data_IF_692801583224
#
_entry.id   IF_692801583224
#
_cell.length_a   1.000
_cell.length_b   1.000
_cell.length_c   1.000
_cell.angle_alpha   90.00
_cell.angle_beta   90.00
_cell.angle_gamma   90.00
#
_symmetry.space_group_name_H-M   'P 1'
#
loop_
_entity.id
_entity.type
_entity.pdbx_description
1 polymer ?
#
# COMPACT_ATOMS: atom_id res chain seq x y z
N UNK A 1 -21.85 -26.04 -38.85
CA UNK A 1 -20.98 -24.87 -39.43
C UNK A 1 -21.30 -23.63 -38.25
N UNK A 2 -20.57 -23.24 -37.51
CA UNK A 2 -20.79 -22.14 -36.08
C UNK A 2 -21.34 -20.92 -36.69
N UNK A 3 -22.29 -20.22 -36.39
CA UNK A 3 -22.86 -18.83 -37.14
C UNK A 3 -21.91 -17.71 -36.90
N UNK A 4 -21.62 -16.98 -37.55
CA UNK A 4 -20.05 -16.05 -37.63
C UNK A 4 -20.29 -14.88 -36.36
N UNK A 5 -21.35 -14.69 -35.71
CA UNK A 5 -21.26 -14.15 -34.48
C UNK A 5 -20.20 -14.89 -33.14
N UNK A 6 -20.45 -16.09 -33.16
CA UNK A 6 -19.97 -17.04 -32.79
C UNK A 6 -18.53 -17.05 -32.65
N UNK A 7 -17.73 -16.84 -33.56
CA UNK A 7 -16.67 -16.87 -34.18
C UNK A 7 -16.03 -15.77 -33.60
N UNK A 8 -16.51 -14.79 -33.95
CA UNK A 8 -16.03 -12.93 -33.61
C UNK A 8 -16.02 -13.47 -31.52
N UNK A 9 -16.90 -13.70 -30.94
CA UNK A 9 -17.37 -14.40 -29.96
C UNK A 9 -15.88 -14.32 -28.86
N UNK A 10 -15.58 -15.91 -29.52
CA UNK A 10 -14.68 -16.51 -29.05
C UNK A 10 -13.16 -15.62 -29.61
N UNK A 11 -13.00 -14.83 -30.85
CA UNK A 11 -12.09 -14.15 -30.96
C UNK A 11 -11.74 -12.76 -30.27
N UNK A 12 -12.78 -12.62 -29.49
CA UNK A 12 -13.15 -11.14 -28.77
C UNK A 12 -12.54 -11.67 -27.08
N UNK A 13 -12.84 -12.85 -26.62
CA UNK A 13 -13.35 -13.68 -25.31
C UNK A 13 -11.62 -12.64 -24.38
N UNK A 14 -10.46 -13.01 -24.60
CA UNK A 14 -9.23 -12.75 -24.22
C UNK A 14 -9.69 -11.33 -24.05
N UNK A 15 -9.54 -10.44 -24.79
CA UNK A 15 -9.55 -8.89 -24.86
C UNK A 15 -11.20 -8.84 -23.82
N UNK A 16 -12.44 -9.29 -23.88
CA UNK A 16 -13.36 -9.05 -22.46
C UNK A 16 -12.90 -9.33 -21.56
N UNK A 17 -12.06 -10.49 -20.94
CA UNK A 17 -11.52 -10.73 -19.69
C UNK A 17 -10.83 -9.64 -19.63
N UNK A 18 -9.43 -9.24 -20.20
CA UNK A 18 -8.87 -7.79 -19.36
C UNK A 18 -10.18 -6.86 -19.32
N UNK A 19 -11.00 -6.31 -20.27
CA UNK A 19 -11.75 -5.25 -19.82
C UNK A 19 -12.92 -5.87 -18.77
N UNK A 20 -13.24 -6.69 -19.02
CA UNK A 20 -13.91 -7.21 -17.37
C UNK A 20 -12.94 -6.92 -15.79
N UNK A 21 -11.54 -7.34 -16.17
CA UNK A 21 -10.77 -7.33 -14.84
C UNK A 21 -10.07 -5.93 -14.78
N UNK A 22 -10.03 -5.05 -15.57
CA UNK A 22 -9.97 -3.90 -15.26
C UNK A 22 -11.26 -2.88 -14.69
N UNK A 23 -12.25 -3.51 -15.06
CA UNK A 23 -13.33 -2.46 -14.68
C UNK A 23 -13.60 -3.09 -13.06
N UNK A 24 -13.12 -4.59 -12.80
CA UNK A 24 -13.43 -5.02 -11.59
C UNK A 24 -12.36 -4.41 -10.53
N UNK A 25 -11.18 -3.61 -11.23
CA UNK A 25 -9.97 -3.02 -10.03
C UNK A 25 -10.42 -1.80 -9.79
N UNK A 26 -11.31 -1.00 -11.28
CA UNK A 26 -11.51 0.31 -10.79
C UNK A 26 -12.62 0.24 -10.00
N UNK A 27 -13.50 -0.59 -10.14
CA UNK A 27 -14.60 -1.04 -9.10
C UNK A 27 -14.42 -0.86 -7.47
N UNK A 28 -13.34 -1.74 -7.16
CA UNK A 28 -12.58 -2.03 -6.26
C UNK A 28 -11.79 -0.88 -5.54
N UNK A 29 -11.37 -0.11 -6.78
CA UNK A 29 -10.81 0.92 -5.82
C UNK A 29 -11.56 2.35 -5.54
N UNK A 30 -12.46 1.68 -6.26
CA UNK A 30 -14.02 2.77 -5.46
C UNK A 30 -14.46 2.70 -4.64
N UNK A 31 -14.89 1.30 -4.20
CA UNK A 31 -15.24 0.72 -2.71
C UNK A 31 -14.21 1.28 -1.43
N UNK A 32 -12.65 1.01 -2.08
CA UNK A 32 -12.03 1.31 -1.16
C UNK A 32 -11.74 2.76 -0.68
N UNK A 33 -12.19 3.70 -1.43
CA UNK A 33 -12.27 5.50 -1.70
C UNK A 33 -13.75 5.74 -0.82
N UNK A 34 -14.16 4.88 -0.93
CA UNK A 34 -16.06 5.39 0.00
C UNK A 34 -15.79 4.43 1.31
N UNK A 35 -15.15 4.01 1.78
CA UNK A 35 -14.76 3.07 3.11
C UNK A 35 -13.38 3.80 3.91
N UNK A 36 -12.99 4.69 3.20
CA UNK A 36 -11.64 5.57 3.68
C UNK A 36 -12.59 7.22 3.98
N UNK A 37 -13.67 7.49 2.99
CA UNK A 37 -14.88 8.88 3.69
C UNK A 37 -15.57 8.69 4.12
N UNK A 38 -15.70 7.30 4.82
CA UNK A 38 -16.89 7.40 5.79
C UNK A 38 -15.90 7.64 7.41
N UNK A 39 -15.84 8.69 8.01
CA UNK A 39 -15.47 9.03 9.03
C UNK A 39 -15.85 8.13 10.18
N UNK A 40 -15.05 7.01 10.92
CA UNK A 40 -15.39 6.12 11.99
C UNK A 40 -17.00 7.34 12.73
N UNK A 41 -18.31 6.61 12.54
CA UNK A 41 -18.99 6.89 12.92
C UNK A 41 -18.61 6.97 14.80
N UNK A 42 -18.61 8.07 15.60
CA UNK A 42 -18.56 7.99 16.89
C UNK A 42 -19.28 6.92 17.45
N UNK A 43 -18.62 6.25 18.48
CA UNK A 43 -19.21 5.27 19.82
C UNK A 43 -20.94 6.49 20.29
N UNK A 44 -21.58 6.28 19.88
CA UNK A 44 -22.58 6.83 20.15
C UNK A 44 -22.95 5.47 21.03
N UNK A 45 -23.05 4.96 22.45
CA UNK A 45 -23.52 4.12 22.96
C UNK A 45 -24.81 4.03 23.46
N UNK A 46 -25.82 3.73 22.46
CA UNK A 46 -27.07 2.84 22.80
C UNK A 46 -27.73 1.69 22.94
N UNK A 47 -27.04 1.11 24.17
CA UNK A 47 -27.56 -0.14 24.18
C UNK A 47 -29.15 -0.33 24.05
N UNK A 48 -29.18 -0.81 22.73
CA UNK A 48 -30.08 -1.85 22.42
C UNK A 48 -30.37 -2.68 22.26
N UNK A 49 -31.04 -3.57 23.30
CA UNK A 49 -31.40 -4.49 23.21
C UNK A 49 -31.97 -5.53 22.74
N UNK A 50 -31.80 -6.09 21.56
CA UNK A 50 -32.03 -6.80 20.47
C UNK A 50 -31.94 -8.45 20.87
N UNK A 51 -32.98 -9.17 21.63
CA UNK A 51 -32.73 -10.52 21.90
C UNK A 51 -32.89 -11.25 20.59
N UNK A 52 -31.32 -11.88 20.55
CA UNK A 52 -31.67 -13.32 19.03
C UNK A 52 -31.47 -14.09 19.85
N UNK A 53 -32.79 -15.20 19.22
CA UNK A 53 -32.63 -16.38 19.21
C UNK A 53 -31.74 -17.39 18.53
N UNK A 54 -31.55 -18.59 19.56
CA UNK A 54 -30.32 -19.56 18.84
C UNK A 54 -31.29 -20.62 17.72
N UNK A 55 -30.94 -20.07 16.50
CA UNK A 55 -30.83 -21.00 15.26
C UNK A 55 -29.69 -21.81 15.31
N UNK A 56 -30.24 -22.96 15.67
CA UNK A 56 -29.81 -24.49 15.45
C UNK A 56 -30.09 -25.25 13.90
N UNK A 57 -29.11 -25.41 13.30
CA UNK A 57 -29.36 -26.61 12.20
C UNK A 57 -28.82 -25.48 10.81
N UNK A 58 -27.56 -26.18 10.44
CA UNK A 58 -27.70 -27.13 8.83
C UNK A 58 -25.96 -27.94 8.87
N UNK A 59 -26.25 -29.12 9.46
CA UNK A 59 -25.73 -30.15 8.23
C UNK A 59 -25.66 -30.19 7.12
N UNK A 60 -24.59 -30.26 6.16
CA UNK A 60 -24.55 -30.70 4.97
C UNK A 60 -23.53 -29.68 4.05
N UNK A 61 -21.88 -29.98 4.28
CA UNK A 61 -21.70 -30.36 2.46
C UNK A 61 -19.74 -30.97 2.57
N UNK A 62 -19.99 -32.29 2.75
CA UNK A 62 -18.42 -33.11 2.58
C UNK A 62 -19.01 -33.28 0.84
N UNK A 63 -17.25 -33.29 0.04
CA UNK A 63 -16.96 -33.55 -1.23
C UNK A 63 -15.57 -32.46 -1.94
N UNK A 64 -14.53 -33.14 -1.73
CA UNK A 64 -13.89 -34.12 -2.65
C UNK A 64 -13.77 -33.41 -3.30
N UNK A 65 -12.45 -32.91 -3.88
CA UNK A 65 -11.51 -32.97 -4.96
C UNK A 65 -11.41 -31.94 -5.83
N UNK A 66 -9.69 -31.64 -6.40
CA UNK A 66 -8.56 -31.95 -6.48
C UNK A 66 -7.02 -31.51 -6.39
N UNK A 67 -6.41 -31.36 -6.19
CA UNK A 67 -4.89 -31.22 -6.65
C UNK A 67 -4.71 -30.61 -7.44
N UNK A 68 -3.97 -29.46 -8.31
CA UNK A 68 -3.43 -29.95 -9.24
C UNK A 68 -2.61 -27.85 -9.44
N UNK A 69 -1.33 -27.90 -9.11
CA UNK A 69 -0.60 -27.03 -9.14
C UNK A 69 -0.16 -25.21 -8.78
N UNK A 70 1.07 -25.74 -7.45
CA UNK A 70 2.52 -26.18 -7.75
C UNK A 70 3.53 -24.82 -8.12
N UNK A 71 4.48 -24.57 -7.09
CA UNK A 71 5.68 -24.10 -7.33
C UNK A 71 5.65 -22.15 -7.73
N UNK A 72 5.70 -21.26 -7.18
CA UNK A 72 7.55 -20.66 -6.94
C UNK A 72 7.20 -19.76 -5.54
N UNK A 73 7.59 -20.13 -4.74
CA UNK A 73 9.21 -19.70 -4.56
C UNK A 73 9.53 -20.39 -2.88
N UNK A 74 10.22 -21.34 -2.92
CA UNK A 74 10.85 -22.09 -1.89
C UNK A 74 12.64 -21.10 -1.78
N UNK A 75 12.85 -20.29 -1.46
CA UNK A 75 14.59 -19.96 -1.18
C UNK A 75 13.89 -18.41 -0.28
N UNK A 76 14.14 -18.89 0.83
CA UNK A 76 14.65 -17.68 1.89
C UNK A 76 14.70 -19.07 3.46
N UNK A 77 15.96 -19.79 3.25
CA UNK A 77 16.44 -20.79 4.28
C UNK A 77 17.18 -20.19 5.60
N UNK A 78 16.80 -18.89 6.06
CA UNK A 78 17.91 -18.31 6.94
C UNK A 78 17.55 -18.79 8.20
N UNK A 79 18.87 -19.96 8.70
CA UNK A 79 19.46 -20.77 8.96
C UNK A 79 19.73 -19.60 10.19
N UNK A 80 18.71 -19.44 11.68
CA UNK A 80 19.32 -19.03 12.92
C UNK A 80 18.86 -20.19 13.76
N UNK A 81 19.75 -21.52 14.10
CA UNK A 81 19.97 -22.31 14.87
C UNK A 81 21.04 -21.08 16.07
N UNK A 82 19.94 -20.54 16.84
CA UNK A 82 20.84 -20.47 18.20
C UNK A 82 19.36 -20.84 19.46
N UNK A 83 20.25 -21.69 20.50
CA UNK A 83 19.55 -22.45 21.40
C UNK A 83 19.27 -21.04 22.70
N UNK A 84 18.28 -21.37 23.13
CA UNK A 84 17.85 -20.75 24.43
C UNK A 84 16.81 -21.70 24.97
N UNK A 85 16.23 -22.56 25.79
CA UNK A 85 16.13 -23.10 26.09
C UNK A 85 15.19 -22.79 27.78
N UNK A 86 14.02 -22.40 27.61
CA UNK A 86 13.58 -21.54 28.94
C UNK A 86 11.91 -22.47 28.72
N UNK A 87 12.02 -23.73 29.37
CA UNK A 87 10.61 -24.19 30.00
C UNK A 87 9.98 -22.74 30.68
N UNK A 88 8.99 -22.50 29.77
CA UNK A 88 7.80 -21.46 30.40
C UNK A 88 6.43 -22.39 30.45
N UNK A 89 6.19 -22.78 31.62
CA UNK A 89 4.83 -24.01 31.58
C UNK A 89 3.63 -22.97 31.65
N UNK A 90 2.93 -22.88 30.14
CA UNK A 90 1.74 -22.06 30.57
C UNK A 90 0.36 -22.79 31.04
N UNK A 91 0.50 -22.38 32.33
CA UNK A 91 -0.90 -22.68 32.93
C UNK A 91 -1.73 -21.76 31.86
N UNK A 92 -2.39 -22.82 31.70
CA UNK A 92 -3.95 -22.37 31.08
C UNK A 92 -4.80 -22.38 31.85
N UNK A 93 -4.58 -21.11 32.43
CA UNK A 93 -6.01 -20.41 33.15
C UNK A 93 -7.24 -20.68 31.96
N UNK A 94 -8.12 -21.77 32.58
CA UNK A 94 -9.73 -22.28 32.18
C UNK A 94 -10.51 -20.70 32.71
N UNK A 95 -10.72 -19.70 32.09
CA UNK A 95 -11.51 -19.07 31.76
C UNK A 95 -13.26 -18.99 31.59
N UNK A 96 -13.94 -20.71 31.93
CA UNK A 96 -15.02 -20.83 31.87
C UNK A 96 -15.53 -20.99 33.24
N UNK A 97 -15.17 -19.96 34.31
CA UNK A 97 -16.10 -19.82 36.10
C UNK A 97 -17.53 -19.22 35.44
N UNK A 98 -18.67 -19.90 35.64
CA UNK A 98 -19.70 -19.48 35.26
C UNK A 98 -20.10 -17.99 36.56
N UNK A 99 -20.35 -16.66 35.55
CA UNK A 99 -20.86 -15.84 36.29
C UNK A 99 -21.68 -15.99 37.43
N UNK A 100 -21.26 -16.03 38.61
CA UNK A 100 -22.29 -15.98 39.90
C UNK A 100 -22.90 -14.49 39.82
N UNK A 101 -24.21 -14.46 39.66
CA UNK A 101 -24.94 -13.45 39.84
C UNK A 101 -24.59 -12.45 40.75
N UNK A 102 -24.17 -11.43 41.01
CA UNK A 102 -23.96 -10.41 42.06
C UNK A 102 -25.22 -9.99 42.50
N UNK A 103 -26.00 -9.95 43.56
CA UNK A 103 -27.38 -9.23 43.67
C UNK A 103 -26.75 -7.48 43.99
N UNK A 104 -28.22 -7.08 43.40
CA UNK A 104 -27.99 -5.51 43.77
C UNK A 104 -27.63 -4.58 45.01
N UNK A 105 -26.44 -4.29 45.17
CA UNK A 105 -26.56 -3.27 46.39
C UNK A 105 -27.51 -2.66 46.57
N UNK A 106 -28.01 -2.47 47.22
CA UNK A 106 -29.60 -1.50 47.78
C UNK A 106 -28.50 -0.18 47.64
N UNK A 107 -29.42 0.67 47.00
CA UNK A 107 -28.79 2.51 46.70
C UNK A 107 -29.99 2.77 48.54
N UNK A 108 -28.88 3.08 49.23
CA UNK A 108 -29.16 3.96 50.67
C UNK A 108 -29.22 4.96 50.49
N UNK A 109 -30.36 5.67 50.45
CA UNK A 109 -30.60 6.86 51.32
C UNK A 109 -29.90 8.55 50.64
N UNK A 110 -30.96 9.28 50.19
CA UNK A 110 -31.25 10.93 50.83
C UNK A 110 -30.81 10.75 51.97
N UNK A 111 -29.06 11.85 52.04
CA UNK A 111 -29.79 12.51 53.57
C UNK A 111 -29.17 13.94 53.27
N UNK A 112 -30.27 14.86 53.54
CA UNK A 112 -30.38 16.36 53.50
C UNK A 112 -30.27 16.55 54.95
N UNK A 113 -28.71 16.87 55.04
CA UNK A 113 -28.48 18.19 56.47
C UNK A 113 -27.66 19.22 56.03
N UNK A 114 -27.62 20.17 55.64
CA UNK A 114 -28.18 21.59 56.50
C UNK A 114 -27.00 22.08 57.62
N UNK A 115 -26.54 23.10 57.04
CA UNK A 115 -25.79 24.23 57.92
C UNK A 115 -25.03 23.63 58.73
N UNK A 116 -23.67 24.26 58.78
CA UNK A 116 -22.93 25.54 59.68
C UNK A 116 -21.43 26.47 59.18
N UNK A 117 -21.84 27.67 58.79
CA UNK A 117 -20.87 28.44 58.62
C UNK A 117 -19.66 28.21 59.82
N UNK A 118 -18.31 28.36 59.55
CA UNK A 118 -17.31 29.17 60.53
C UNK A 118 -16.29 30.17 59.93
N UNK A 119 -16.67 31.43 59.76
CA UNK A 119 -15.74 32.33 59.55
C UNK A 119 -14.31 31.82 60.23
N UNK A 120 -13.55 32.23 59.52
CA UNK A 120 -12.08 32.28 59.87
C UNK A 120 -11.65 33.24 60.09
N UNK A 121 -11.82 34.30 60.98
CA UNK A 121 -11.35 35.46 61.28
C UNK A 121 -9.72 35.76 61.06
N UNK A 122 -9.24 37.41 61.16
CA UNK A 122 -7.45 36.99 60.86
C UNK A 122 -7.52 37.61 62.52
N UNK A 123 -6.25 36.96 63.14
CA UNK A 123 -5.33 37.35 63.72
C UNK A 123 -4.02 36.34 64.21
N UNK A 124 -3.33 37.27 63.96
CA UNK A 124 -2.03 36.75 64.32
C UNK A 124 -1.61 36.86 66.38
N UNK A 125 -1.04 35.58 66.70
CA UNK A 125 -0.68 35.97 67.52
C UNK A 125 0.57 34.61 67.55
N UNK A 126 1.93 35.14 68.20
CA UNK A 126 3.24 34.23 67.74
C UNK A 126 3.45 32.54 68.41
N UNK A 127 4.44 32.04 68.23
CA UNK A 127 4.77 30.27 68.45
C UNK A 127 4.79 30.52 70.36
N UNK A 128 3.08 30.37 70.92
CA UNK A 128 3.10 29.92 71.92
C UNK A 128 3.23 28.36 72.77
N UNK A 129 4.68 28.06 72.67
CA UNK A 129 5.38 26.88 72.85
C UNK A 129 4.28 25.96 73.84
N UNK A 130 3.64 25.20 73.48
CA UNK A 130 2.53 24.65 74.25
C UNK A 130 2.85 24.08 75.61
N UNK A 131 2.30 24.75 76.35
CA UNK A 131 3.29 24.15 77.49
C UNK A 131 2.55 22.58 78.15
N UNK A 132 3.81 21.17 78.22
CA UNK A 132 3.45 20.31 78.35
C UNK A 132 2.17 19.91 79.23
N UNK A 133 1.11 19.95 78.09
CA UNK A 133 -0.51 19.26 79.58
C UNK A 133 0.05 17.84 80.21
N UNK A 134 -0.47 17.96 81.58
CA UNK A 134 0.23 16.83 82.32
C UNK A 134 -0.64 15.65 82.01
N UNK A 135 0.67 14.24 81.45
CA UNK A 135 0.05 13.32 80.89
C UNK A 135 -1.11 12.91 81.31
N UNK A 136 -2.10 12.74 80.92
CA UNK A 136 -3.38 12.13 81.46
C UNK A 136 -3.02 10.35 82.02
N UNK A 137 -3.49 9.93 83.17
CA UNK A 137 -2.83 8.55 84.06
C UNK A 137 -3.89 7.72 83.28
N UNK A 138 -3.21 6.78 82.38
CA UNK A 138 -4.38 5.80 81.84
C UNK A 138 -4.87 5.15 82.79
N UNK A 139 -6.10 5.72 82.79
CA UNK A 139 -7.28 5.49 83.89
C UNK A 139 -7.15 3.68 83.10
N UNK A 140 -7.70 3.08 84.64
CA UNK A 140 -7.94 1.93 84.81
C UNK A 140 -9.03 1.60 84.08
N UNK A 141 -9.15 0.75 82.84
CA UNK A 141 -10.04 0.54 82.11
C UNK A 141 -10.56 -0.99 82.57
N UNK A 142 -11.60 -1.00 82.65
CA UNK A 142 -12.51 -2.46 82.75
C UNK A 142 -12.77 -3.65 81.86
N UNK A 143 -12.52 -4.97 82.35
CA UNK A 143 -12.01 -6.18 81.18
C UNK A 143 -12.64 -6.27 80.15
N UNK A 144 -14.27 -5.92 79.92
CA UNK A 144 -14.89 -5.56 78.84
C UNK A 144 -14.47 -4.47 77.80
N UNK A 145 -13.98 -3.41 78.23
CA UNK A 145 -13.84 -2.14 77.65
C UNK A 145 -12.19 -2.35 77.17
N UNK A 146 -11.09 -3.50 76.99
CA UNK A 146 -10.20 -3.79 77.12
C UNK A 146 -10.58 -4.53 76.18
N UNK A 147 -11.13 -5.27 75.83
CA UNK A 147 -11.75 -6.21 75.07
C UNK A 147 -12.07 -5.56 73.68
N UNK A 148 -13.02 -4.50 73.79
CA UNK A 148 -13.72 -3.80 72.93
C UNK A 148 -12.77 -2.96 72.39
N UNK A 149 -12.06 -2.03 73.10
CA UNK A 149 -10.65 -1.35 72.21
C UNK A 149 -10.01 -2.30 71.51
N UNK A 150 -9.03 -3.47 72.02
CA UNK A 150 -8.59 -4.59 71.39
C UNK A 150 -8.96 -4.91 69.98
N UNK A 151 -10.32 -5.10 70.26
CA UNK A 151 -10.87 -5.41 68.94
C UNK A 151 -11.13 -4.09 67.92
N UNK A 152 -11.25 -3.17 68.32
CA UNK A 152 -11.36 -1.77 67.83
C UNK A 152 -9.94 -1.64 66.93
N UNK A 153 -9.10 -2.33 67.58
CA UNK A 153 -7.59 -1.60 67.44
C UNK A 153 -7.39 -2.69 66.55
N UNK A 154 -7.79 -3.91 66.68
CA UNK A 154 -7.57 -4.65 65.53
C UNK A 154 -7.91 -4.54 64.49
N UNK A 155 -9.49 -4.11 63.90
CA UNK A 155 -9.86 -3.69 63.20
C UNK A 155 -9.17 -1.90 62.12
N UNK A 156 -8.55 -1.69 63.03
CA UNK A 156 -7.98 -0.32 62.57
C UNK A 156 -6.62 -0.58 61.95
N UNK A 157 -6.14 -1.33 62.18
CA UNK A 157 -4.94 -2.47 62.20
C UNK A 157 -4.89 -3.07 60.60
N UNK A 158 -6.36 -3.76 60.77
CA UNK A 158 -6.48 -4.76 59.35
C UNK A 158 -6.72 -3.86 58.30
N UNK A 159 -7.38 -2.51 58.34
CA UNK A 159 -7.44 -1.37 57.55
C UNK A 159 -6.79 -0.82 57.07
N UNK A 160 -5.70 -0.44 57.84
CA UNK A 160 -4.67 0.27 57.97
C UNK A 160 -3.36 -1.00 56.90
N UNK A 161 -3.49 -2.04 57.47
CA UNK A 161 -2.85 -3.03 56.62
C UNK A 161 -3.22 -3.01 55.08
N UNK A 162 -4.67 -3.43 55.53
CA UNK A 162 -5.09 -3.24 53.74
C UNK A 162 -5.12 -2.26 53.00
N UNK A 163 -4.99 -1.02 53.40
CA UNK A 163 -4.57 0.18 52.56
C UNK A 163 -3.24 0.36 52.66
N UNK A 164 -2.19 0.15 53.21
CA UNK A 164 -1.01 -0.40 53.09
C UNK A 164 -0.49 -1.06 51.88
N UNK A 165 -1.33 -2.49 51.25
CA UNK A 165 -1.09 -3.54 50.70
C UNK A 165 -2.00 -3.00 49.16
N UNK A 166 -2.97 -1.73 49.02
CA UNK A 166 -3.49 -1.41 48.11
C UNK A 166 -2.55 -0.47 47.74
N UNK A 167 -1.78 0.54 48.33
CA UNK A 167 -1.29 1.46 48.21
C UNK A 167 0.69 0.83 47.82
N UNK A 168 0.88 -0.05 48.10
CA UNK A 168 2.28 -0.77 47.79
C UNK A 168 1.97 -1.58 46.08
N UNK A 169 0.69 -2.21 46.00
CA UNK A 169 0.65 -2.39 44.89
C UNK A 169 0.00 -1.44 43.45
N UNK A 170 -0.46 0.00 44.26
CA UNK A 170 -0.33 1.00 43.20
C UNK A 170 1.18 1.10 42.95
N UNK A 171 1.98 1.64 43.82
CA UNK A 171 2.97 1.93 44.16
C UNK A 171 3.76 1.23 42.73
N UNK A 172 4.16 -0.44 42.70
CA UNK A 172 4.91 -0.82 41.90
C UNK A 172 3.90 -1.02 40.41
N UNK A 173 3.08 -0.47 40.55
CA UNK A 173 1.89 -0.77 38.89
C UNK A 173 2.55 0.54 38.64
N UNK A 174 2.52 1.89 39.27
CA UNK A 174 3.05 2.94 38.69
C UNK A 174 4.41 3.21 38.55
N UNK A 175 5.41 2.26 38.93
CA UNK A 175 6.21 2.50 38.22
C UNK A 175 6.88 1.39 37.27
N UNK A 176 5.71 0.46 37.13
CA UNK A 176 5.85 -0.67 35.75
C UNK A 176 5.47 0.36 34.85
N UNK A 177 4.61 0.98 35.11
CA UNK A 177 3.84 1.91 33.87
C UNK A 177 4.78 3.10 33.25
N UNK A 178 5.53 3.71 34.24
CA UNK A 178 7.21 4.64 34.24
C UNK A 178 8.45 4.10 33.19
N UNK A 179 8.41 2.76 33.59
CA UNK A 179 9.28 1.62 32.86
C UNK A 179 8.43 1.46 31.20
N UNK A 180 7.81 1.00 31.44
CA UNK A 180 6.82 0.77 29.64
C UNK A 180 6.84 2.00 28.78
N UNK A 181 6.47 3.28 29.65
CA UNK A 181 6.20 4.56 29.03
C UNK A 181 7.92 4.69 28.38
N UNK A 182 8.68 4.68 28.93
CA UNK A 182 10.13 4.98 28.80
C UNK A 182 10.31 4.10 27.85
N UNK A 183 10.34 2.43 27.83
CA UNK A 183 10.66 1.47 26.53
C UNK A 183 9.77 1.96 25.51
N UNK A 184 8.38 2.36 25.48
CA UNK A 184 7.76 2.43 24.44
C UNK A 184 8.54 4.09 23.78
N UNK A 185 9.02 5.13 24.75
CA UNK A 185 9.60 5.96 23.66
C UNK A 185 10.55 5.83 23.40
N UNK A 186 11.33 4.59 23.86
CA UNK A 186 13.09 5.09 22.72
C UNK A 186 12.53 3.59 22.23
N UNK A 187 11.53 3.33 21.73
CA UNK A 187 11.07 1.73 20.48
C UNK A 187 10.51 2.96 19.76
N UNK A 188 9.97 3.74 19.84
CA UNK A 188 9.46 4.95 18.93
C UNK A 188 10.47 5.86 18.50
N UNK A 189 10.90 5.75 19.02
CA UNK A 189 12.57 6.63 18.45
C UNK A 189 13.18 5.94 17.72
N UNK A 190 13.66 4.74 17.85
CA UNK A 190 14.32 3.75 16.90
C UNK A 190 13.65 3.10 15.82
N UNK A 191 12.04 3.31 15.83
CA UNK A 191 11.27 2.62 14.54
C UNK A 191 10.89 3.92 13.85
N UNK A 192 11.14 5.58 14.40
CA UNK A 192 10.79 6.69 13.05
C UNK A 192 12.28 6.70 12.70
N UNK A 193 13.43 6.50 13.20
CA UNK A 193 14.73 6.36 12.74
C UNK A 193 15.29 5.72 11.65
N UNK A 194 14.82 4.46 11.69
CA UNK A 194 14.49 3.29 10.80
C UNK A 194 13.52 3.29 9.49
N UNK A 195 12.26 4.01 10.34
CA UNK A 195 11.44 4.34 8.89
C UNK A 195 11.88 5.29 7.70
N UNK A 196 12.75 6.54 8.46
CA UNK A 196 13.61 7.15 7.74
C UNK A 196 14.14 6.92 7.05
N UNK A 197 15.12 6.33 7.30
CA UNK A 197 16.58 5.52 6.38
C UNK A 197 15.69 4.61 5.52
N UNK A 198 14.69 3.92 5.77
CA UNK A 198 14.26 3.22 4.48
C UNK A 198 13.24 3.78 3.69
N UNK A 199 12.68 4.60 3.90
CA UNK A 199 12.44 5.66 2.82
C UNK A 199 13.51 6.40 2.34
N UNK A 200 14.06 6.63 3.04
CA UNK A 200 15.44 7.26 1.88
C UNK A 200 16.08 6.11 0.88
N UNK A 201 16.06 5.65 1.47
CA UNK A 201 16.58 4.34 0.76
C UNK A 201 15.63 3.95 -0.85
N UNK A 202 14.43 3.43 -0.51
CA UNK A 202 13.51 3.62 -1.55
C UNK A 202 12.92 5.07 -2.63
N UNK A 203 13.39 6.02 -1.75
CA UNK A 203 13.23 7.37 -2.27
C UNK A 203 14.51 7.20 -3.72
N UNK A 204 15.90 6.92 -3.39
CA UNK A 204 16.72 6.65 -4.11
C UNK A 204 16.71 5.40 -5.37
N UNK A 205 16.05 4.40 -4.62
CA UNK A 205 15.72 3.25 -5.56
C UNK A 205 14.96 3.76 -6.61
N UNK A 206 13.67 4.42 -6.12
CA UNK A 206 12.83 5.17 -7.42
C UNK A 206 13.30 6.13 -8.08
N UNK A 207 13.89 7.04 -7.36
CA UNK A 207 15.50 8.10 -8.48
C UNK A 207 16.02 7.49 -9.40
N UNK A 208 16.68 6.57 -9.00
CA UNK A 208 17.48 5.73 -9.67
C UNK A 208 17.04 5.00 -10.62
N UNK A 209 16.00 4.04 -10.42
CA UNK A 209 14.95 3.81 -11.57
C UNK A 209 14.13 4.31 -12.49
N UNK A 210 14.14 5.70 -12.28
CA UNK A 210 13.38 7.08 -13.23
C UNK A 210 14.82 7.54 -14.13
N UNK A 211 15.64 7.80 -13.50
CA UNK A 211 16.64 7.83 -14.10
C UNK A 211 17.32 6.95 -15.23
N UNK A 212 17.32 5.51 -14.89
CA UNK A 212 17.54 4.77 -16.02
C UNK A 212 16.80 4.33 -16.95
N UNK A 213 15.28 4.74 -16.97
CA UNK A 213 13.77 4.84 -17.71
C UNK A 213 14.32 6.34 -18.50
N UNK A 214 14.17 7.16 -17.75
CA UNK A 214 14.64 8.16 -18.52
C UNK A 214 15.52 8.38 -19.70
N UNK A 215 17.15 7.46 -19.38
CA UNK A 215 18.13 7.37 -20.23
C UNK A 215 18.37 6.42 -21.10
N UNK A 216 17.40 5.68 -21.38
CA UNK A 216 16.66 4.59 -22.28
C UNK A 216 15.80 5.20 -23.14
N UNK A 217 14.51 5.85 -22.63
CA UNK A 217 13.85 6.71 -23.10
C UNK A 217 15.31 7.70 -24.36
N UNK A 218 15.97 8.44 -23.89
CA UNK A 218 16.38 9.74 -24.39
C UNK A 218 17.14 8.43 -25.50
N UNK A 219 18.01 7.58 -25.21
CA UNK A 219 18.80 6.71 -26.34
C UNK A 219 17.84 6.42 -27.24
N UNK A 220 16.77 6.05 -27.15
CA UNK A 220 15.92 5.39 -28.03
C UNK A 220 15.41 6.51 -28.99
N UNK A 221 14.95 7.92 -28.35
CA UNK A 221 14.85 9.50 -28.96
C UNK A 221 15.70 9.55 -30.53
N UNK A 222 17.38 9.45 -29.38
CA UNK A 222 18.31 9.64 -30.01
C UNK A 222 18.86 8.81 -31.55
N UNK A 223 17.71 7.79 -31.17
CA UNK A 223 18.35 6.78 -32.24
C UNK A 223 17.51 6.45 -33.20
N UNK A 224 16.01 7.04 -32.70
CA UNK A 224 14.98 7.85 -33.85
C UNK A 224 15.47 8.64 -34.64
N UNK A 225 15.67 9.55 -33.96
CA UNK A 225 16.24 10.98 -34.87
C UNK A 225 17.35 10.56 -35.87
N UNK A 226 18.09 9.75 -35.18
CA UNK A 226 19.51 9.71 -36.43
C UNK A 226 18.99 8.59 -37.45
N UNK A 227 17.51 8.02 -37.45
CA UNK A 227 17.06 6.89 -38.08
C UNK A 227 16.39 8.16 -39.17
N UNK A 228 15.44 9.21 -38.56
CA UNK A 228 14.65 10.21 -39.35
C UNK A 228 15.66 10.79 -40.09
N UNK A 229 16.80 11.47 -39.50
CA UNK A 229 18.03 11.90 -40.38
C UNK A 229 18.62 11.16 -41.28
N UNK A 230 19.09 9.72 -41.02
CA UNK A 230 19.73 9.48 -41.94
C UNK A 230 18.93 9.43 -43.35
N UNK A 231 17.59 9.19 -43.40
CA UNK A 231 16.54 9.29 -44.27
C UNK A 231 16.29 10.44 -44.82
N UNK A 232 15.99 11.63 -44.56
CA UNK A 232 16.12 12.88 -44.41
C UNK A 232 16.79 13.24 -45.31
N UNK A 233 16.19 13.84 -46.69
CA UNK A 233 16.60 14.13 -48.28
C UNK A 233 17.13 12.95 -49.06
N UNK A 234 17.52 11.92 -48.82
CA UNK A 234 17.82 10.98 -49.65
C UNK A 234 16.77 10.45 -49.88
N UNK A 235 16.51 9.94 -51.42
CA UNK A 235 15.85 9.28 -52.04
C UNK A 235 15.53 7.45 -51.75
N UNK A 236 16.87 7.41 -52.26
CA UNK A 236 17.01 5.66 -51.56
C UNK A 236 18.03 5.57 -50.74
N UNK A 237 17.49 4.97 -49.67
CA UNK A 237 18.71 4.43 -48.25
C UNK A 237 18.74 3.25 -47.81
N UNK A 238 19.56 2.48 -48.50
CA UNK A 238 19.58 0.61 -47.54
C UNK A 238 19.34 0.90 -46.19
N UNK A 239 18.47 0.03 -45.76
CA UNK A 239 18.17 0.09 -44.07
C UNK A 239 19.06 -0.75 -43.41
N UNK A 240 20.22 -2.08 -43.90
CA UNK A 240 21.09 -2.22 -43.53
C UNK A 240 22.34 -1.51 -43.00
N UNK A 241 22.58 -0.10 -43.80
CA UNK A 241 23.46 0.63 -43.72
C UNK A 241 22.97 1.65 -42.79
N UNK A 242 21.62 2.23 -42.42
CA UNK A 242 21.23 2.61 -41.16
C UNK A 242 21.48 1.43 -39.96
N UNK A 243 20.65 0.49 -39.86
CA UNK A 243 20.62 -0.09 -39.06
C UNK A 243 21.95 -0.49 -38.22
N UNK A 244 23.23 -0.55 -39.33
CA UNK A 244 24.77 -0.59 -38.64
C UNK A 244 24.79 0.87 -38.36
N UNK A 245 24.83 1.71 -38.53
CA UNK A 245 24.97 3.21 -38.15
C UNK A 245 24.21 3.10 -37.23
N UNK A 246 22.80 3.21 -36.10
CA UNK A 246 22.21 3.05 -35.38
C UNK A 246 22.43 1.85 -34.22
N UNK A 247 23.02 1.16 -34.63
CA UNK A 247 23.76 -0.05 -34.20
C UNK A 247 22.38 -0.87 -33.61
N UNK A 248 21.46 -1.01 -34.46
CA UNK A 248 20.26 -1.77 -34.24
C UNK A 248 20.02 -2.85 -35.11
N UNK A 249 18.75 -3.30 -34.93
CA UNK A 249 18.57 -4.60 -36.27
C UNK A 249 17.44 -3.54 -36.72
N UNK A 250 17.53 -4.55 -38.10
CA UNK A 250 16.83 -3.58 -39.40
C UNK A 250 15.69 -3.79 -39.46
N UNK A 251 14.72 -4.95 -38.62
CA UNK A 251 12.66 -4.89 -38.18
C UNK A 251 12.79 -3.07 -37.44
N UNK A 252 13.73 -2.82 -36.32
CA UNK A 252 13.25 -2.08 -35.47
C UNK A 252 13.20 -0.97 -36.39
N UNK A 253 14.72 -0.45 -37.40
CA UNK A 253 14.37 0.18 -38.16
C UNK A 253 13.07 1.12 -39.05
N UNK A 254 13.00 -0.05 -39.67
CA UNK A 254 11.39 -0.49 -40.22
C UNK A 254 10.75 -0.51 -39.32
N UNK A 255 10.21 -0.72 -37.94
CA UNK A 255 8.79 0.02 -37.33
C UNK A 255 8.73 1.03 -37.38
N UNK A 256 10.49 2.26 -37.22
CA UNK A 256 9.97 3.07 -36.80
C UNK A 256 10.26 3.68 -38.25
N UNK A 257 10.32 3.71 -38.69
CA UNK A 257 10.07 4.49 -40.11
C UNK A 257 8.71 4.23 -40.76
N UNK A 258 8.00 2.96 -40.46
CA UNK A 258 6.32 3.17 -40.39
C UNK A 258 6.19 3.94 -38.96
N UNK A 259 6.07 4.01 -38.52
CA UNK A 259 5.37 4.53 -37.28
C UNK A 259 6.10 6.06 -37.73
N UNK A 260 7.19 6.54 -37.91
CA UNK A 260 7.49 8.11 -37.50
C UNK A 260 7.52 8.67 -39.15
N UNK A 261 7.32 7.88 -40.20
CA UNK A 261 8.09 8.79 -41.37
C UNK A 261 6.73 8.08 -42.61
N UNK A 262 6.08 7.14 -42.19
CA UNK A 262 4.81 6.46 -43.08
C UNK A 262 3.59 6.70 -42.58
N UNK A 263 3.57 7.17 -41.05
CA UNK A 263 2.58 7.55 -40.40
C UNK A 263 2.26 9.11 -40.12
N UNK A 264 3.25 10.20 -40.52
CA UNK A 264 3.01 11.13 -40.99
C UNK A 264 2.61 11.59 -42.46
N UNK A 265 1.31 12.83 -42.90
CA UNK A 265 0.91 12.73 -43.72
C UNK A 265 2.43 13.07 -45.27
N UNK A 266 2.49 12.84 -45.93
CA UNK A 266 3.56 12.65 -46.99
C UNK A 266 3.11 13.98 -47.55
N UNK A 267 3.91 14.98 -48.28
CA UNK A 267 3.54 15.93 -48.49
C UNK A 267 2.73 15.77 -50.15
N UNK A 268 2.02 16.88 -51.13
CA UNK A 268 0.77 17.00 -52.24
C UNK A 268 1.99 16.43 -52.82
N UNK A 269 1.73 14.99 -53.16
CA UNK A 269 2.53 14.04 -54.47
C UNK A 269 3.80 13.24 -54.04
N UNK A 270 4.18 13.42 -52.91
CA UNK A 270 5.25 12.51 -52.20
C UNK A 270 4.63 10.98 -52.30
N UNK A 271 5.69 9.97 -52.46
CA UNK A 271 5.52 8.76 -52.32
C UNK A 271 6.59 7.96 -52.00
N UNK A 272 6.40 7.73 -50.46
CA UNK A 272 6.90 7.13 -49.75
C UNK A 272 6.99 5.47 -49.62
N UNK A 273 8.07 4.59 -49.70
CA UNK A 273 7.44 3.26 -49.54
C UNK A 273 8.63 2.14 -49.08
N UNK A 274 8.65 1.08 -47.68
CA UNK A 274 9.62 0.58 -47.71
C UNK A 274 9.55 -0.49 -48.32
N UNK A 275 10.65 -0.79 -49.47
CA UNK A 275 11.26 -1.62 -50.25
C UNK A 275 11.67 -2.95 -49.42
N UNK A 276 12.20 -4.15 -49.51
CA UNK A 276 12.67 -5.25 -48.93
C UNK A 276 13.77 -4.91 -48.15
N UNK A 277 14.72 -4.39 -49.53
CA UNK A 277 15.97 -4.05 -47.99
C UNK A 277 16.52 -2.17 -48.12
N UNK A 278 15.61 -1.97 -48.88
CA UNK A 278 15.47 -0.06 -48.81
C UNK A 278 14.59 0.45 -48.40
N UNK A 279 14.28 1.73 -47.94
CA UNK A 279 13.43 3.32 -48.29
C UNK A 279 13.21 3.98 -49.40
N UNK A 280 12.37 4.11 -49.81
CA UNK A 280 12.48 4.91 -51.18
C UNK A 280 11.03 5.57 -50.78
N UNK A 281 12.01 7.23 -51.27
CA UNK A 281 10.82 8.46 -51.14
C UNK A 281 10.96 8.87 -52.88
N UNK A 282 10.05 8.88 -53.58
CA UNK A 282 9.71 10.03 -54.41
C UNK A 282 9.07 10.64 -54.10
N UNK A 283 9.96 12.17 -54.98
CA UNK A 283 8.65 13.41 -55.36
C UNK A 283 7.97 13.24 -55.92
N UNK A 284 7.16 14.50 -55.95
CA UNK A 284 5.70 14.31 -56.96
C UNK A 284 6.27 14.33 -58.43
N UNK A 285 7.23 15.11 -58.79
CA UNK A 285 7.52 14.66 -60.64
C UNK A 285 8.36 13.21 -60.49
N UNK A 286 8.60 12.63 -59.73
CA UNK A 286 9.22 11.25 -59.64
C UNK A 286 7.99 10.23 -59.64
N UNK A 287 7.20 10.63 -58.52
CA UNK A 287 5.49 9.97 -58.53
C UNK A 287 4.56 9.83 -59.77
N UNK A 288 4.56 11.51 -60.35
CA UNK A 288 4.19 11.69 -61.79
C UNK A 288 4.49 10.93 -62.92
N UNK A 289 5.47 10.74 -63.58
CA UNK A 289 7.02 10.16 -64.02
C UNK A 289 6.35 8.80 -63.78
N UNK A 290 6.30 8.14 -62.82
CA UNK A 290 6.54 6.37 -62.55
C UNK A 290 5.08 5.87 -62.85
N UNK A 291 3.89 6.70 -62.44
CA UNK A 291 2.49 6.48 -62.85
C UNK A 291 1.93 6.38 -64.44
N UNK A 292 2.43 7.51 -64.82
CA UNK A 292 2.73 7.62 -66.27
C UNK A 292 3.02 6.49 -67.08
N UNK A 293 4.43 5.89 -66.45
CA UNK A 293 4.96 4.93 -67.12
C UNK A 293 4.08 3.47 -66.79
N UNK A 294 3.06 3.10 -65.48
CA UNK A 294 2.72 2.38 -65.25
C UNK A 294 1.22 2.59 -66.45
N UNK A 295 0.81 3.75 -66.51
CA UNK A 295 -0.57 3.46 -67.06
C UNK A 295 -0.02 3.53 -68.59
N UNK A 296 0.90 3.86 -69.08
CA UNK A 296 1.51 3.37 -70.72
C UNK A 296 1.42 1.65 -71.05
N UNK A 297 1.91 1.18 -70.06
CA UNK A 297 2.41 -0.38 -69.75
C UNK A 297 1.27 -1.01 -69.28
N UNK A 298 0.12 -0.54 -68.39
CA UNK A 298 -0.88 -1.08 -68.45
C UNK A 298 -0.60 -2.15 -66.96
N UNK A 299 -0.95 -3.42 -66.93
CA UNK A 299 -0.87 -4.27 -65.60
C UNK A 299 0.43 -5.07 -65.55
N UNK A 300 1.63 -4.18 -65.11
CA UNK A 300 2.64 -4.67 -64.87
C UNK A 300 2.94 -5.28 -63.52
N UNK A 301 3.88 -6.62 -63.62
CA UNK A 301 4.09 -6.97 -62.56
C UNK A 301 4.97 -6.48 -61.64
N UNK A 302 5.10 -6.84 -60.19
CA UNK A 302 6.25 -6.28 -59.28
C UNK A 302 7.45 -5.57 -59.58
N UNK A 303 8.29 -7.12 -60.13
CA UNK A 303 9.21 -7.04 -60.85
C UNK A 303 9.54 -6.18 -61.45
N UNK A 304 8.66 -5.62 -63.06
CA UNK A 304 9.21 -4.47 -63.70
C UNK A 304 8.63 -3.17 -62.62
N UNK A 305 7.41 -2.93 -62.09
CA UNK A 305 7.76 -2.07 -61.10
C UNK A 305 9.04 -1.88 -60.87
N UNK A 306 9.75 -2.50 -59.78
CA UNK A 306 10.87 -2.50 -59.47
C UNK A 306 12.38 -2.17 -60.38
N UNK A 307 12.11 -2.41 -61.75
CA UNK A 307 12.94 -1.90 -62.88
C UNK A 307 12.83 -0.59 -63.07
N UNK A 308 11.24 -0.19 -63.18
CA UNK A 308 10.68 1.20 -63.33
C UNK A 308 11.85 2.23 -62.28
N UNK A 309 11.21 1.62 -61.65
CA UNK A 309 11.87 3.04 -59.79
C UNK A 309 13.14 2.75 -59.99
N UNK A 310 14.03 1.46 -60.12
CA UNK A 310 15.54 1.56 -60.93
C UNK A 310 15.93 3.01 -61.81
N UNK A 311 15.01 2.87 -62.59
CA UNK A 311 14.59 3.81 -63.61
C UNK A 311 15.04 5.01 -63.52
N UNK A 312 13.87 5.36 -63.16
CA UNK A 312 13.60 6.94 -62.75
C UNK A 312 14.71 7.15 -61.24
N UNK A 313 15.17 6.28 -60.88
CA UNK A 313 16.14 6.67 -59.45
C UNK A 313 17.69 6.88 -60.06
N UNK A 314 17.94 5.72 -60.80
CA UNK A 314 19.08 5.63 -61.67
C UNK A 314 19.02 7.31 -62.56
N UNK A 315 18.18 7.78 -62.77
CA UNK A 315 18.35 8.72 -63.76
C UNK A 315 19.48 9.80 -63.28
N UNK A 316 20.43 9.73 -63.12
CA UNK A 316 21.55 11.10 -62.69
C UNK A 316 20.97 12.47 -63.35
N UNK A 317 20.62 13.40 -62.08
CA UNK A 317 20.93 14.95 -62.27
C UNK A 317 21.97 15.07 -63.38
N UNK A 318 21.66 15.01 -64.73
CA UNK A 318 22.73 15.19 -65.83
C UNK A 318 23.14 16.59 -66.28
N UNK A 319 22.03 17.09 -65.20
CA UNK A 319 21.91 18.25 -65.90
C UNK A 319 21.74 19.52 -64.73
N UNK A 320 22.55 19.90 -63.54
CA UNK A 320 22.59 20.96 -62.69
C UNK A 320 23.83 21.33 -61.89
N UNK A 321 24.97 21.60 -62.87
CA UNK A 321 26.07 21.97 -62.29
C UNK A 321 25.69 23.61 -62.94
#
# INVERSE_FOLDING_TARGET
MLPPFLYNLVMLSPLLLVAFGFLYTLDRLDHNRQAAITPPAGEHDYEELEEHEPTENRENREGHDEDVMNRVNADLNVELEDASDSENEAHEVNENAPFLDRPPTPSDSEDEDDINGDEADANAAGPANPTPRPRRTPKKLGAKKLKSLERRDRHRAYHEWLRGQSEMRNAELASREEEDREIAFENARRRAVEEERIMAKKEKEREERVALEERKVREEREAVESVVEAVRGRKVVELDVVAKKVKREREWVEAVLRREVLAKKAEEGEMRMILSRKWVCLGAQETKKFWQVVEEKGRMDWTEMGKVFEEILEEPKKGFW
#
